data_IF_657531413949
#
_entry.id   IF_657531413949
#
_cell.length_a   1.000
_cell.length_b   1.000
_cell.length_c   1.000
_cell.angle_alpha   90.00
_cell.angle_beta   90.00
_cell.angle_gamma   90.00
#
_symmetry.space_group_name_H-M   'P 1'
#
loop_
_entity.id
_entity.type
_entity.pdbx_description
1 polymer ?
#
# COMPACT_ATOMS: atom_id res chain seq x y z
N UNK A 1 27.76 -4.83 5.79
CA UNK A 1 28.00 -3.00 5.08
C UNK A 1 28.07 -2.33 6.21
N UNK A 2 29.17 -1.43 6.06
CA UNK A 2 29.01 -0.11 6.59
C UNK A 2 28.44 1.52 6.39
N UNK A 3 27.62 1.85 7.33
CA UNK A 3 27.29 3.45 6.86
C UNK A 3 26.24 3.29 5.70
N UNK A 4 25.60 2.57 5.67
CA UNK A 4 24.15 2.14 5.39
C UNK A 4 22.72 2.41 6.07
N UNK A 5 22.00 3.24 5.87
CA UNK A 5 20.48 3.36 6.89
C UNK A 5 19.31 2.71 6.28
N UNK A 6 18.63 2.44 7.05
CA UNK A 6 17.01 1.92 6.67
C UNK A 6 16.15 2.44 7.08
N UNK A 7 15.66 3.63 6.61
CA UNK A 7 14.22 4.15 7.03
C UNK A 7 13.06 2.85 7.51
N UNK A 8 12.63 3.45 8.50
CA UNK A 8 11.55 2.74 9.16
C UNK A 8 10.31 3.74 9.14
N UNK A 9 8.80 3.49 8.54
CA UNK A 9 8.09 3.70 9.24
C UNK A 9 7.21 3.79 10.13
N UNK A 10 6.99 4.45 10.79
CA UNK A 10 6.07 3.72 12.52
C UNK A 10 4.94 2.80 12.51
N UNK A 11 5.13 1.98 11.49
CA UNK A 11 3.82 0.93 11.18
C UNK A 11 3.96 -0.05 12.51
N UNK A 12 2.50 -0.80 12.90
CA UNK A 12 2.58 -1.54 14.22
C UNK A 12 3.20 -2.73 14.03
N UNK A 13 3.43 -2.92 13.16
CA UNK A 13 4.00 -4.48 12.38
C UNK A 13 5.32 -4.27 13.00
N UNK A 14 6.29 -2.96 13.19
CA UNK A 14 7.93 -3.11 13.26
C UNK A 14 7.68 -3.44 15.57
N UNK A 15 6.83 -2.98 15.90
CA UNK A 15 7.24 -3.58 17.35
C UNK A 15 7.96 -4.49 17.65
N UNK A 16 8.10 -5.67 16.66
CA UNK A 16 8.56 -6.73 17.41
C UNK A 16 9.97 -6.65 16.96
N UNK A 17 10.92 -7.18 18.60
CA UNK A 17 12.08 -6.48 18.51
C UNK A 17 13.32 -7.23 17.55
N UNK A 18 13.04 -8.69 16.92
CA UNK A 18 13.64 -9.32 16.14
C UNK A 18 14.11 -8.58 14.98
N UNK A 19 13.33 -7.52 14.42
CA UNK A 19 13.39 -6.62 13.37
C UNK A 19 14.27 -5.88 13.22
N UNK A 20 14.68 -5.13 14.51
CA UNK A 20 15.71 -4.34 14.46
C UNK A 20 17.33 -5.39 14.70
N UNK A 21 16.89 -6.16 15.81
CA UNK A 21 17.94 -7.30 15.47
C UNK A 21 18.23 -8.11 14.24
N UNK A 22 17.76 -8.29 13.22
CA UNK A 22 18.42 -8.72 12.28
C UNK A 22 18.49 -7.79 11.10
N UNK A 23 18.23 -6.56 11.25
CA UNK A 23 19.04 -5.50 10.34
C UNK A 23 20.32 -5.23 11.15
N UNK A 24 20.49 -5.11 12.33
CA UNK A 24 21.76 -4.78 13.34
C UNK A 24 22.63 -6.29 12.66
N UNK A 25 22.52 -7.25 12.37
CA UNK A 25 23.18 -8.52 12.36
C UNK A 25 23.57 -8.13 11.08
N UNK A 26 23.15 -7.82 10.18
CA UNK A 26 23.18 -7.50 8.77
C UNK A 26 24.50 -5.76 8.24
N UNK A 27 24.44 -5.48 9.35
CA UNK A 27 25.30 -4.36 9.47
C UNK A 27 24.81 -3.28 9.49
N UNK A 28 23.31 -3.20 9.21
CA UNK A 28 22.51 -1.63 8.57
C UNK A 28 22.43 -1.30 9.90
N UNK A 29 21.89 0.07 9.64
CA UNK A 29 21.28 1.07 11.13
C UNK A 29 19.79 1.67 10.70
N UNK A 30 18.70 1.28 11.46
CA UNK A 30 17.38 1.63 11.33
C UNK A 30 17.26 3.43 11.72
N UNK A 31 16.60 4.08 11.14
CA UNK A 31 16.44 5.39 11.26
C UNK A 31 14.75 5.04 11.46
N UNK A 32 13.93 5.97 12.39
CA UNK A 32 12.37 5.43 12.40
C UNK A 32 12.41 7.59 12.28
N UNK A 33 10.93 7.41 11.28
CA UNK A 33 10.23 8.64 10.81
C UNK A 33 9.87 9.23 11.89
N UNK A 34 8.92 9.89 12.13
CA UNK A 34 8.41 10.62 13.21
C UNK A 34 6.66 10.32 12.77
N UNK A 35 6.01 10.04 13.80
CA UNK A 35 4.77 9.45 13.49
C UNK A 35 3.47 10.56 12.84
N UNK A 36 2.85 9.75 12.07
CA UNK A 36 2.20 10.60 10.79
C UNK A 36 2.89 11.45 9.91
N UNK A 37 4.40 11.59 9.35
CA UNK A 37 4.81 12.11 8.28
C UNK A 37 5.33 11.57 6.90
N UNK A 38 3.89 11.05 6.45
CA UNK A 38 4.25 10.45 5.13
C UNK A 38 4.85 11.84 4.04
N UNK A 39 4.96 12.96 4.32
CA UNK A 39 5.91 13.74 3.26
C UNK A 39 7.19 13.40 3.97
N UNK A 40 7.73 12.65 4.83
CA UNK A 40 9.30 12.56 5.02
C UNK A 40 9.55 11.19 4.61
N UNK A 41 8.65 10.34 4.10
CA UNK A 41 8.74 8.85 3.49
C UNK A 41 8.99 8.78 2.00
N UNK A 42 10.11 8.48 2.17
CA UNK A 42 10.68 8.74 0.33
C UNK A 42 9.77 7.99 -0.75
N UNK A 43 9.27 6.49 -0.04
CA UNK A 43 8.60 5.39 -1.23
C UNK A 43 7.10 6.22 -1.20
N UNK A 44 6.17 6.96 -0.68
CA UNK A 44 5.13 7.88 -0.86
C UNK A 44 5.38 8.61 -2.15
N UNK A 45 6.87 9.41 -2.70
CA UNK A 45 7.13 9.74 -3.82
C UNK A 45 7.72 8.95 -4.84
N UNK A 46 7.89 8.06 -4.59
CA UNK A 46 7.92 6.74 -5.63
C UNK A 46 6.37 6.21 -5.90
N UNK A 47 5.56 6.10 -4.77
CA UNK A 47 4.00 5.68 -5.21
C UNK A 47 3.65 6.34 -5.96
N UNK A 48 3.70 7.86 -5.64
CA UNK A 48 2.83 8.74 -6.29
C UNK A 48 3.38 8.45 -7.73
N UNK A 49 4.42 8.94 -8.40
CA UNK A 49 4.79 8.50 -9.62
C UNK A 49 4.61 6.98 -10.24
N UNK A 50 4.61 5.90 -9.75
CA UNK A 50 4.32 4.75 -9.99
C UNK A 50 2.56 4.71 -10.35
N UNK A 51 1.50 5.44 -9.49
CA UNK A 51 0.13 5.58 -9.53
C UNK A 51 0.00 6.49 -11.02
N UNK A 52 0.41 7.55 -11.06
CA UNK A 52 0.28 8.79 -12.13
C UNK A 52 0.59 7.57 -13.50
N UNK A 53 1.87 6.83 -13.67
CA UNK A 53 2.19 5.99 -14.91
C UNK A 53 1.05 5.08 -14.88
N UNK A 54 0.41 4.49 -13.94
CA UNK A 54 -0.76 3.41 -14.12
C UNK A 54 -1.83 3.87 -14.22
N UNK A 55 -2.46 5.10 -14.06
CA UNK A 55 -3.10 6.24 -14.09
C UNK A 55 -3.40 6.32 -15.82
N UNK A 56 -2.32 6.96 -16.07
CA UNK A 56 -2.03 7.21 -17.44
C UNK A 56 -1.93 6.00 -18.54
N UNK A 57 -1.96 4.73 -17.89
CA UNK A 57 -1.88 3.58 -18.91
C UNK A 57 -3.66 3.43 -19.18
N UNK A 58 -3.80 3.55 -17.46
CA UNK A 58 -5.47 3.10 -17.38
C UNK A 58 -6.46 3.58 -18.14
N UNK A 59 -5.73 5.69 -18.63
CA UNK A 59 -6.81 6.45 -19.18
C UNK A 59 -6.19 6.08 -20.64
N UNK A 60 -5.05 5.67 -20.88
CA UNK A 60 -4.70 5.19 -22.62
C UNK A 60 -5.53 4.01 -22.67
N UNK A 61 -5.60 3.21 -21.78
CA UNK A 61 -7.14 1.85 -21.63
C UNK A 61 -8.43 2.30 -21.84
N UNK A 62 -8.70 2.96 -21.07
CA UNK A 62 -10.25 3.59 -20.53
C UNK A 62 -11.01 4.49 -22.31
N UNK A 63 -9.72 4.92 -23.13
CA UNK A 63 -10.10 4.71 -24.87
C UNK A 63 -10.90 3.74 -25.64
N UNK A 64 -10.49 2.32 -24.64
CA UNK A 64 -10.68 1.01 -25.55
C UNK A 64 -11.26 -0.36 -24.51
N UNK A 65 -11.43 0.24 -23.38
CA UNK A 65 -12.25 -1.16 -22.40
C UNK A 65 -12.81 -0.20 -21.23
N UNK A 66 -14.27 0.09 -21.52
CA UNK A 66 -15.01 0.54 -20.52
C UNK A 66 -14.87 -0.78 -19.13
N UNK A 67 -14.30 -0.78 -18.11
CA UNK A 67 -14.80 -1.92 -17.04
C UNK A 67 -15.37 -0.78 -15.83
N UNK A 68 -15.88 -1.08 -15.85
CA UNK A 68 -17.04 -0.52 -14.87
C UNK A 68 -16.02 -0.67 -13.42
N UNK A 69 -15.31 0.93 -12.99
CA UNK A 69 -14.85 1.04 -11.76
C UNK A 69 -16.29 0.06 -10.31
N UNK A 70 -15.54 -1.06 -9.82
CA UNK A 70 -16.70 -1.82 -8.88
C UNK A 70 -16.92 -1.10 -8.21
N UNK A 71 -18.75 -1.34 -7.82
CA UNK A 71 -19.12 -0.26 -7.54
C UNK A 71 -19.14 0.01 -5.67
N UNK A 72 -18.80 1.53 -5.45
CA UNK A 72 -18.76 1.88 -3.98
C UNK A 72 -20.05 2.89 -4.19
N UNK A 73 -20.71 3.14 -5.23
CA UNK A 73 -21.22 4.68 -5.23
C UNK A 73 -23.01 4.53 -6.05
N UNK A 74 -23.38 3.09 -6.26
CA UNK A 74 -24.92 2.86 -6.59
C UNK A 74 -25.99 2.87 -5.50
N UNK A 75 -26.55 3.94 -5.19
CA UNK A 75 -27.59 4.11 -4.38
C UNK A 75 -28.17 3.09 -4.54
N UNK A 76 -28.40 2.31 -3.25
CA UNK A 76 -29.14 0.74 -3.30
C UNK A 76 -28.45 -0.34 -3.11
N UNK A 77 -27.05 -0.14 -2.50
CA UNK A 77 -26.14 -1.69 -2.70
C UNK A 77 -26.24 -2.00 -1.48
N UNK A 78 -26.63 -3.04 -0.53
CA UNK A 78 -27.11 -3.55 0.57
C UNK A 78 -25.97 -4.09 1.03
N UNK A 79 -25.28 -4.35 1.95
CA UNK A 79 -24.00 -4.77 2.33
C UNK A 79 -23.99 -6.24 3.04
N UNK A 80 -25.90 -6.62 3.22
CA UNK A 80 -25.83 -8.38 3.22
C UNK A 80 -25.84 -9.09 2.35
N UNK A 81 -26.48 -8.16 0.86
CA UNK A 81 -26.46 -9.25 -0.30
C UNK A 81 -25.17 -9.47 -0.78
N UNK A 82 -24.15 -8.25 -0.44
CA UNK A 82 -22.94 -8.60 -1.45
C UNK A 82 -21.69 -9.62 -0.30
N UNK A 83 -22.36 -9.70 0.83
CA UNK A 83 -21.99 -10.77 1.70
C UNK A 83 -22.13 -12.40 1.32
N UNK A 84 -23.65 -12.50 1.11
CA UNK A 84 -24.09 -13.87 0.51
C UNK A 84 -24.00 -13.76 -0.46
N UNK A 85 -23.57 -13.05 -1.52
CA UNK A 85 -22.95 -13.74 -2.56
C UNK A 85 -21.06 -14.09 -2.85
N UNK A 86 -20.51 -13.46 -1.83
CA UNK A 86 -19.03 -13.32 -1.45
C UNK A 86 -18.88 -15.15 -0.98
N UNK A 87 -19.93 -15.49 -0.20
CA UNK A 87 -19.97 -16.73 0.08
C UNK A 87 -20.36 -17.80 -0.70
N UNK A 88 -21.30 -17.52 -1.26
CA UNK A 88 -21.44 -18.80 -2.46
C UNK A 88 -20.74 -18.83 -3.74
N UNK A 89 -19.69 -17.85 -3.62
CA UNK A 89 -19.09 -18.11 -4.60
C UNK A 89 -17.47 -18.64 -4.32
N UNK A 90 -17.75 -19.11 -2.73
CA UNK A 90 -16.25 -19.90 -2.11
C UNK A 90 -16.99 -20.95 -1.68
N UNK A 91 -17.69 -21.95 -2.17
CA UNK A 91 -18.27 -23.11 -1.79
C UNK A 91 -18.86 -24.14 -3.49
#
# INVERSE_FOLDING_TARGET
MKGHYIVMDNALIYTHENIKKYIEYRGYRCVYLPTCSPELNPIEQFWAIAKSKVKRLHFAEDAITFLPRWPAQSPGYDQVEALNQAEVAHN
#
